data_IF_322981440201
#
_entry.id   IF_322981440201
#
_cell.length_a   1.000
_cell.length_b   1.000
_cell.length_c   1.000
_cell.angle_alpha   90.00
_cell.angle_beta   90.00
_cell.angle_gamma   90.00
#
_symmetry.space_group_name_H-M   'P 1'
#
loop_
_entity.id
_entity.type
_entity.pdbx_description
1 polymer ?
#
# COMPACT_ATOMS: atom_id res chain seq x y z
N UNK A 1 34.41 -45.16 39.57
CA UNK A 1 34.22 -44.39 37.66
C UNK A 1 33.04 -44.17 37.71
N UNK A 2 32.67 -42.45 37.51
CA UNK A 2 31.65 -42.13 37.14
C UNK A 2 32.15 -40.92 36.50
N UNK A 3 32.09 -40.53 35.34
CA UNK A 3 32.31 -39.92 34.44
C UNK A 3 31.23 -38.79 34.37
N UNK A 4 31.54 -37.46 34.68
CA UNK A 4 30.61 -36.52 34.64
C UNK A 4 30.62 -36.15 33.06
N UNK A 5 29.36 -36.27 32.11
CA UNK A 5 29.17 -35.72 31.41
C UNK A 5 28.66 -34.20 31.30
N UNK A 6 29.67 -33.68 31.28
CA UNK A 6 29.90 -32.00 31.18
C UNK A 6 28.69 -31.22 29.98
N UNK A 7 27.20 -30.93 30.48
CA UNK A 7 26.15 -30.64 29.91
C UNK A 7 27.37 -29.00 29.27
N UNK A 8 27.11 -29.53 27.76
CA UNK A 8 27.42 -27.81 26.87
C UNK A 8 25.74 -27.45 26.73
N UNK A 9 25.91 -25.48 26.82
CA UNK A 9 24.32 -24.75 26.87
C UNK A 9 23.88 -25.33 25.56
N UNK A 10 22.67 -25.97 26.09
CA UNK A 10 21.74 -26.19 24.21
C UNK A 10 21.43 -24.79 24.66
N UNK A 11 21.89 -23.75 23.68
CA UNK A 11 21.94 -22.59 23.20
C UNK A 11 20.21 -23.02 22.18
N UNK A 12 18.86 -22.77 22.82
CA UNK A 12 17.45 -23.01 21.82
C UNK A 12 17.49 -22.53 20.43
N UNK A 13 17.20 -23.60 19.87
CA UNK A 13 16.34 -23.66 18.18
C UNK A 13 16.16 -21.98 17.82
N UNK A 14 15.57 -21.30 18.71
CA UNK A 14 15.16 -20.00 18.62
C UNK A 14 16.28 -18.54 18.74
N UNK A 15 17.50 -19.05 19.34
CA UNK A 15 18.51 -18.37 19.79
C UNK A 15 19.86 -18.36 18.23
N UNK A 16 19.66 -19.69 18.19
CA UNK A 16 20.67 -19.52 16.70
C UNK A 16 19.74 -18.98 15.70
N UNK A 17 18.69 -19.14 15.42
CA UNK A 17 17.63 -18.50 14.56
C UNK A 17 17.59 -16.40 14.53
N UNK A 18 17.75 -16.57 15.81
CA UNK A 18 18.02 -15.35 15.95
C UNK A 18 19.53 -14.54 15.53
N UNK A 19 20.64 -15.43 15.91
CA UNK A 19 22.11 -15.13 15.88
C UNK A 19 22.11 -15.09 14.13
N UNK A 20 21.08 -15.89 13.44
CA UNK A 20 21.94 -16.18 12.15
C UNK A 20 21.32 -15.26 11.02
N UNK A 21 19.88 -14.61 11.54
CA UNK A 21 19.18 -13.82 10.79
C UNK A 21 19.31 -12.07 11.09
N UNK A 22 19.80 -11.73 13.03
CA UNK A 22 20.13 -10.89 13.36
C UNK A 22 21.82 -9.92 13.19
N UNK A 23 22.27 -11.39 13.32
CA UNK A 23 24.37 -11.01 13.23
C UNK A 23 24.46 -10.43 12.31
N UNK A 24 24.23 -10.63 11.35
CA UNK A 24 24.89 -10.15 9.89
C UNK A 24 24.50 -8.35 9.80
N UNK A 25 23.26 -8.48 9.85
CA UNK A 25 22.36 -6.47 10.10
C UNK A 25 22.39 -5.43 11.06
N UNK A 26 22.81 -6.16 12.10
CA UNK A 26 23.14 -5.44 13.07
C UNK A 26 24.93 -5.09 12.89
N UNK A 27 25.57 -6.08 12.35
CA UNK A 27 26.74 -5.85 12.01
C UNK A 27 26.78 -5.04 10.63
N UNK A 28 26.19 -4.99 9.82
CA UNK A 28 26.23 -3.91 8.70
C UNK A 28 25.03 -2.56 9.31
N UNK A 29 24.32 -2.31 10.14
CA UNK A 29 23.83 -0.98 10.70
C UNK A 29 25.05 -0.71 11.38
N UNK A 30 25.43 -1.08 12.25
CA UNK A 30 26.97 -1.07 13.10
C UNK A 30 27.61 -0.66 12.54
N UNK A 31 28.06 -1.23 11.07
CA UNK A 31 29.50 -0.85 10.33
C UNK A 31 28.77 0.85 9.28
N UNK A 32 27.59 0.85 8.96
CA UNK A 32 27.14 2.32 8.08
C UNK A 32 27.17 3.24 9.19
N UNK A 33 26.70 2.93 10.60
CA UNK A 33 26.81 3.83 11.47
C UNK A 33 28.06 4.25 12.21
N UNK A 34 29.19 3.41 11.94
CA UNK A 34 30.37 3.28 12.41
C UNK A 34 30.89 4.03 11.25
N UNK A 35 30.91 3.71 9.59
CA UNK A 35 31.39 4.27 8.30
C UNK A 35 30.83 6.30 8.23
N UNK A 36 29.66 6.15 8.73
CA UNK A 36 29.41 7.86 8.51
C UNK A 36 29.67 8.35 9.84
N UNK A 37 30.22 8.29 11.39
CA UNK A 37 30.89 7.89 12.39
C UNK A 37 32.19 8.67 12.09
N UNK A 38 33.00 8.01 11.38
CA UNK A 38 34.41 7.76 10.86
C UNK A 38 34.40 8.79 9.78
N UNK A 39 33.60 8.81 8.96
CA UNK A 39 33.72 9.86 7.22
C UNK A 39 33.31 10.83 8.00
N UNK A 40 32.52 11.49 8.81
CA UNK A 40 31.96 12.41 9.53
C UNK A 40 33.16 13.02 10.58
N UNK A 41 34.01 12.47 11.42
CA UNK A 41 35.03 12.60 12.30
C UNK A 41 36.37 13.25 11.28
N UNK A 42 36.62 12.46 10.01
CA UNK A 42 37.72 12.44 9.34
C UNK A 42 37.54 13.55 8.26
N UNK A 43 36.44 14.13 8.43
CA UNK A 43 35.70 14.97 7.19
C UNK A 43 36.07 16.45 8.41
N UNK A 44 35.85 16.15 9.62
CA UNK A 44 35.62 17.39 10.51
C UNK A 44 37.28 17.58 11.13
N UNK A 45 38.31 16.98 11.09
CA UNK A 45 39.31 16.68 11.51
C UNK A 45 40.30 17.60 10.11
N UNK A 46 39.98 16.91 8.56
CA UNK A 46 39.98 17.25 7.69
C UNK A 46 40.09 18.78 7.05
N UNK A 47 38.64 19.17 7.32
CA UNK A 47 38.22 20.70 7.39
C UNK A 47 38.68 21.58 8.49
N UNK A 48 39.40 21.40 9.19
CA UNK A 48 39.75 22.01 10.50
C UNK A 48 41.27 21.74 10.19
N UNK A 49 41.85 20.82 9.19
CA UNK A 49 43.50 21.32 9.01
C UNK A 49 43.19 22.00 7.59
N UNK A 50 42.33 22.30 6.80
CA UNK A 50 42.51 22.57 5.30
C UNK A 50 42.01 23.81 4.82
N UNK A 51 41.30 24.05 5.88
CA UNK A 51 40.11 25.66 5.56
C UNK A 51 39.43 25.44 4.42
N UNK A 52 39.30 24.22 3.79
CA UNK A 52 38.42 24.36 2.56
C UNK A 52 36.93 23.47 3.53
N UNK A 53 35.73 23.81 2.60
CA UNK A 53 34.44 23.58 3.33
C UNK A 53 33.79 22.45 3.05
N UNK A 54 35.00 21.16 3.07
CA UNK A 54 34.32 19.49 3.20
C UNK A 54 33.82 19.45 4.28
N UNK A 55 33.66 19.63 5.06
CA UNK A 55 32.40 19.91 6.14
C UNK A 55 31.34 19.83 5.97
N UNK A 56 31.20 20.88 5.79
CA UNK A 56 29.82 21.20 5.10
C UNK A 56 28.63 19.64 4.36
N UNK A 57 30.08 19.10 3.59
CA UNK A 57 29.34 17.77 2.88
C UNK A 57 29.05 16.80 3.61
N UNK A 58 30.27 16.94 4.70
CA UNK A 58 30.68 16.12 5.75
C UNK A 58 28.78 16.24 6.43
N UNK A 59 28.44 17.43 7.27
CA UNK A 59 27.45 17.48 7.98
C UNK A 59 25.82 17.23 6.97
N UNK A 60 26.17 17.41 5.65
CA UNK A 60 25.06 16.86 4.99
C UNK A 60 24.77 15.78 5.02
N UNK A 61 25.75 14.81 4.87
CA UNK A 61 25.84 13.16 5.01
C UNK A 61 25.59 12.85 5.99
N UNK A 62 25.50 12.99 7.15
CA UNK A 62 25.02 13.24 8.12
C UNK A 62 23.76 13.71 8.73
N UNK A 63 23.37 14.31 7.98
CA UNK A 63 21.78 14.89 8.51
C UNK A 63 20.79 14.44 7.14
N UNK A 64 21.50 13.99 6.41
CA UNK A 64 20.71 13.38 5.70
C UNK A 64 19.79 12.01 5.89
N UNK A 65 19.96 10.71 6.28
CA UNK A 65 19.46 10.03 7.03
C UNK A 65 18.60 10.25 7.92
N UNK A 66 18.53 11.28 8.94
CA UNK A 66 17.91 12.32 9.96
C UNK A 66 16.45 13.09 9.67
N UNK A 67 16.64 13.50 8.10
CA UNK A 67 16.08 14.34 7.48
C UNK A 67 14.87 13.66 7.11
N UNK A 68 15.64 12.35 6.22
CA UNK A 68 14.94 11.05 5.75
C UNK A 68 14.19 10.56 6.81
N UNK A 69 14.82 9.98 7.76
CA UNK A 69 13.95 9.31 9.21
C UNK A 69 12.77 10.02 9.21
N UNK A 70 12.57 11.29 9.68
CA UNK A 70 11.56 12.04 10.58
C UNK A 70 10.62 13.08 9.45
N UNK A 71 11.46 12.95 8.18
CA UNK A 71 10.48 14.05 7.09
C UNK A 71 9.69 13.15 6.26
N UNK A 72 10.83 13.01 5.43
CA UNK A 72 10.25 12.05 4.34
C UNK A 72 9.63 10.74 4.60
N UNK A 73 10.27 9.99 5.61
CA UNK A 73 9.45 8.84 6.34
C UNK A 73 7.99 9.18 6.15
N UNK A 74 7.54 9.94 7.33
CA UNK A 74 6.37 10.37 7.70
C UNK A 74 5.80 11.45 6.48
N UNK A 75 5.85 11.82 5.76
CA UNK A 75 5.12 12.04 4.80
C UNK A 75 4.82 11.14 3.69
N UNK A 76 5.91 10.04 3.36
CA UNK A 76 5.55 8.51 2.86
C UNK A 76 4.79 7.84 3.30
N UNK A 77 4.48 7.88 4.58
CA UNK A 77 3.53 7.13 5.49
C UNK A 77 2.03 7.36 4.82
N UNK A 78 1.84 8.89 4.94
CA UNK A 78 0.60 9.42 4.47
C UNK A 78 0.56 10.39 3.11
N UNK A 79 1.02 9.88 2.38
CA UNK A 79 0.69 9.95 0.74
C UNK A 79 -0.69 10.40 0.13
N UNK A 80 -0.85 11.38 0.33
CA UNK A 80 -2.74 12.39 -0.62
C UNK A 80 -3.14 12.14 0.81
N UNK A 81 -3.19 11.44 1.94
CA UNK A 81 -3.64 11.74 3.03
C UNK A 81 -3.66 12.57 3.90
N UNK A 82 -4.59 13.40 4.76
CA UNK A 82 -4.42 14.27 5.86
C UNK A 82 -4.04 13.64 6.79
N UNK A 83 -3.80 14.34 8.15
CA UNK A 83 -3.19 13.88 9.37
C UNK A 83 -4.61 13.46 9.99
N UNK A 84 -5.86 13.75 9.95
CA UNK A 84 -7.07 13.61 10.48
C UNK A 84 -7.59 12.02 9.61
N UNK A 85 -7.05 11.67 8.63
CA UNK A 85 -7.48 10.67 7.91
C UNK A 85 -6.41 9.54 8.45
N UNK A 86 -5.29 9.67 8.31
CA UNK A 86 -4.43 9.21 9.41
C UNK A 86 -4.73 8.69 10.61
N UNK A 87 -5.39 9.76 11.37
CA UNK A 87 -6.01 9.21 13.03
C UNK A 87 -7.25 8.67 13.21
N UNK A 88 -7.83 8.85 12.43
CA UNK A 88 -9.38 8.07 12.34
C UNK A 88 -9.03 6.45 11.90
N UNK A 89 -10.00 5.96 12.96
CA UNK A 89 -10.33 4.73 12.93
C UNK A 89 -10.83 4.23 11.45
N UNK A 90 -10.92 3.18 10.82
CA UNK A 90 -11.51 2.87 9.63
C UNK A 90 -11.10 1.18 9.81
N UNK A 91 -12.72 0.59 8.49
CA UNK A 91 -12.55 -0.69 9.11
C UNK A 91 -11.74 -1.74 8.82
N UNK A 92 -11.28 -2.83 10.04
CA UNK A 92 -9.98 -3.36 10.04
C UNK A 92 -9.32 -3.31 10.54
N UNK A 93 -9.17 -1.78 11.22
CA UNK A 93 -8.25 -1.64 12.25
C UNK A 93 -8.04 -2.75 13.64
N UNK A 94 -8.86 -2.99 13.80
CA UNK A 94 -9.57 -4.13 14.81
C UNK A 94 -9.02 -5.17 14.75
N UNK A 95 -9.15 -5.53 13.62
CA UNK A 95 -8.02 -7.13 13.49
C UNK A 95 -6.39 -7.31 13.89
N UNK A 96 -6.02 -5.72 13.49
CA UNK A 96 -4.16 -6.12 14.38
C UNK A 96 -4.42 -5.57 15.64
N UNK A 97 -3.63 -6.05 16.48
CA UNK A 97 -3.47 -5.10 17.94
C UNK A 97 -2.61 -4.09 17.65
N UNK A 98 -3.36 -2.80 18.41
CA UNK A 98 -2.68 -1.37 17.77
C UNK A 98 -1.26 -1.50 18.88
N UNK A 99 -0.80 -2.13 19.59
CA UNK A 99 0.69 -2.20 20.09
C UNK A 99 1.28 -2.70 19.11
N UNK A 100 2.50 -1.96 18.63
CA UNK A 100 3.85 -2.25 18.64
C UNK A 100 3.50 -2.37 16.20
N UNK A 101 1.89 -2.62 16.10
CA UNK A 101 1.48 -2.66 14.83
C UNK A 101 2.25 -1.23 13.60
N UNK A 102 2.93 -1.37 12.83
CA UNK A 102 3.70 -0.40 11.62
C UNK A 102 1.65 -0.37 10.57
N UNK A 103 1.57 0.99 11.10
CA UNK A 103 0.73 1.79 10.12
C UNK A 103 1.10 2.48 8.66
N UNK A 104 0.16 2.26 7.67
CA UNK A 104 0.28 2.93 6.60
C UNK A 104 -1.16 3.76 5.94
N UNK A 105 -1.17 5.12 5.69
CA UNK A 105 -2.47 5.16 5.15
C UNK A 105 -2.39 6.23 3.93
N UNK A 106 -2.70 6.18 2.91
CA UNK A 106 -2.75 6.67 1.38
C UNK A 106 -3.97 7.27 1.03
N UNK A 107 -4.37 8.53 0.56
CA UNK A 107 -5.37 8.87 0.09
C UNK A 107 -5.38 9.32 -1.01
N UNK A 108 -6.74 9.09 -1.83
CA UNK A 108 -7.03 9.47 -3.11
C UNK A 108 -8.12 9.82 -3.67
N UNK A 109 -8.19 11.48 -4.52
CA UNK A 109 -9.75 11.76 -4.54
C UNK A 109 -9.73 10.69 -5.88
N UNK A 110 -10.92 10.55 -6.13
CA UNK A 110 -10.99 10.09 -7.45
C UNK A 110 -12.65 11.15 -7.99
N UNK A 111 -12.45 10.96 -9.45
CA UNK A 111 -14.04 11.64 -10.19
C UNK A 111 -14.45 10.90 -10.18
N UNK A 112 -15.40 10.31 -9.46
CA UNK A 112 -16.03 8.94 -10.03
C UNK A 112 -17.44 8.93 -8.32
N UNK A 113 -17.96 8.05 -9.02
CA UNK A 113 -19.41 8.11 -7.58
C UNK A 113 -19.27 6.65 -6.73
N UNK A 114 -19.38 6.44 -5.65
CA UNK A 114 -19.21 5.27 -4.93
C UNK A 114 -19.40 4.03 -5.59
N UNK A 115 -20.12 3.86 -6.43
CA UNK A 115 -21.27 2.91 -7.08
C UNK A 115 -20.09 2.53 -8.28
N UNK A 116 -19.41 3.53 -8.90
CA UNK A 116 -18.37 3.31 -10.21
C UNK A 116 -16.56 3.02 -9.43
N UNK A 117 -16.74 2.82 -7.97
CA UNK A 117 -15.43 2.35 -7.63
C UNK A 117 -15.64 1.67 -6.94
N UNK A 118 -16.72 1.03 -6.85
CA UNK A 118 -16.92 -0.56 -5.86
C UNK A 118 -16.27 -1.45 -6.78
N UNK A 119 -16.91 -1.40 -7.84
CA UNK A 119 -16.56 -2.72 -8.99
C UNK A 119 -15.29 -3.20 -9.15
N UNK A 120 -14.02 -1.94 -9.07
CA UNK A 120 -13.01 -2.12 -8.95
C UNK A 120 -12.31 -2.66 -7.96
N UNK A 121 -13.50 -2.39 -6.61
CA UNK A 121 -12.33 -3.20 -5.38
C UNK A 121 -12.76 -4.30 -5.38
N UNK A 122 -13.90 -4.96 -5.45
CA UNK A 122 -14.11 -6.26 -5.16
C UNK A 122 -13.72 -7.28 -6.18
N UNK A 123 -13.26 -6.78 -7.37
CA UNK A 123 -12.53 -7.88 -7.98
C UNK A 123 -10.94 -7.61 -7.86
N UNK A 124 -10.43 -7.01 -6.76
CA UNK A 124 -9.17 -7.26 -6.61
C UNK A 124 -8.51 -8.64 -6.01
N UNK A 125 -7.41 -8.74 -6.40
CA UNK A 125 -6.67 -10.39 -6.34
C UNK A 125 -5.98 -10.95 -7.38
N UNK A 126 -4.97 -11.94 -7.21
CA UNK A 126 -4.17 -12.52 -8.37
C UNK A 126 -4.92 -13.82 -8.70
N UNK A 127 -4.16 -14.17 -9.75
CA UNK A 127 -5.15 -15.17 -10.80
C UNK A 127 -6.39 -15.05 -11.45
N UNK A 128 -7.12 -15.82 -11.53
CA UNK A 128 -7.90 -15.08 -12.40
C UNK A 128 -9.39 -13.80 -11.77
N UNK A 129 -8.70 -13.28 -10.72
CA UNK A 129 -9.10 -11.88 -10.06
C UNK A 129 -8.74 -10.66 -11.58
N UNK A 130 -9.22 -9.56 -10.65
CA UNK A 130 -8.65 -8.34 -11.79
C UNK A 130 -7.18 -7.66 -11.17
N UNK A 131 -6.79 -8.72 -11.01
CA UNK A 131 -4.91 -7.90 -10.26
C UNK A 131 -4.86 -7.20 -9.46
N UNK A 132 -3.61 -6.81 -9.25
CA UNK A 132 -3.67 -5.27 -8.17
C UNK A 132 -3.75 -4.06 -8.54
N UNK A 133 -3.51 -4.01 -9.88
CA UNK A 133 -3.80 -2.75 -10.60
C UNK A 133 -2.21 -1.96 -10.53
N UNK A 134 -0.92 -2.37 -10.26
CA UNK A 134 0.54 -2.31 -10.21
C UNK A 134 1.21 -2.58 -11.06
N UNK A 135 2.70 -3.08 -10.91
CA UNK A 135 3.33 -3.33 -12.08
C UNK A 135 3.48 -4.86 -12.47
N UNK A 136 2.71 -5.26 -13.01
CA UNK A 136 2.61 -6.59 -13.91
C UNK A 136 3.99 -7.54 -14.17
N UNK A 137 5.24 -6.97 -13.72
CA UNK A 137 6.38 -7.40 -13.81
C UNK A 137 7.41 -7.84 -12.98
N UNK A 138 7.07 -7.57 -11.14
CA UNK A 138 7.93 -7.75 -10.33
C UNK A 138 6.72 -8.93 -9.64
N UNK A 139 5.55 -9.17 -9.74
CA UNK A 139 4.84 -10.35 -9.46
C UNK A 139 4.92 -11.48 -10.24
N UNK A 140 5.69 -10.84 -11.50
CA UNK A 140 5.79 -12.34 -12.38
C UNK A 140 7.81 -12.92 -11.80
N UNK A 141 8.16 -11.83 -10.78
CA UNK A 141 9.69 -12.17 -10.37
C UNK A 141 8.97 -12.79 -9.11
N UNK A 142 7.78 -13.05 -8.30
CA UNK A 142 7.41 -13.66 -7.08
C UNK A 142 6.61 -14.77 -7.83
N UNK A 143 6.69 -15.30 -8.87
CA UNK A 143 6.01 -16.53 -10.02
C UNK A 143 4.38 -16.63 -9.89
N UNK A 144 3.67 -15.41 -9.57
CA UNK A 144 2.57 -15.57 -10.17
C UNK A 144 2.03 -14.69 -11.14
N UNK A 145 1.65 -15.30 -12.49
CA UNK A 145 1.18 -14.21 -13.70
C UNK A 145 -0.07 -13.62 -13.19
N UNK A 146 -0.11 -12.17 -13.04
CA UNK A 146 -1.30 -11.42 -12.78
C UNK A 146 -1.13 -10.45 -13.85
N UNK A 147 -2.29 -10.27 -14.41
CA UNK A 147 -2.49 -9.39 -15.54
C UNK A 147 -3.94 -8.56 -14.86
N UNK A 148 -3.31 -7.32 -14.75
CA UNK A 148 -4.24 -5.91 -13.94
C UNK A 148 -5.45 -6.07 -15.60
N UNK A 149 -6.74 -6.36 -15.19
CA UNK A 149 -7.53 -6.40 -16.07
C UNK A 149 -8.32 -4.77 -16.71
N UNK A 150 -8.84 -4.87 -17.67
CA UNK A 150 -9.08 -2.90 -17.56
C UNK A 150 -10.91 -3.17 -17.99
N UNK A 151 -11.20 -4.31 -17.46
CA UNK A 151 -12.82 -3.96 -17.36
C UNK A 151 -13.26 -4.99 -16.35
N UNK A 152 -14.63 -4.67 -15.75
CA UNK A 152 -14.93 -4.90 -14.33
C UNK A 152 -15.83 -6.36 -14.85
N UNK A 153 -15.56 -7.41 -13.90
CA UNK A 153 -15.85 -9.15 -14.06
C UNK A 153 -16.85 -9.21 -13.05
N UNK A 154 -17.54 -9.97 -13.68
CA UNK A 154 -19.32 -9.77 -13.02
C UNK A 154 -18.73 -10.89 -12.00
N UNK A 155 -18.05 -11.79 -12.14
CA UNK A 155 -18.03 -13.28 -11.45
C UNK A 155 -17.78 -12.53 -9.79
N UNK A 156 -16.74 -11.48 -10.04
CA UNK A 156 -16.30 -10.99 -8.39
C UNK A 156 -16.95 -9.76 -8.13
N UNK A 157 -17.94 -9.97 -8.22
CA UNK A 157 -19.30 -8.27 -8.13
C UNK A 157 -19.35 -8.53 -6.69
N UNK A 158 -19.35 -9.94 -5.75
CA UNK A 158 -19.76 -10.37 -4.74
C UNK A 158 -18.75 -10.99 -3.72
N UNK A 159 -17.78 -10.76 -3.25
CA UNK A 159 -16.89 -10.72 -2.64
C UNK A 159 -17.16 -11.21 -1.19
N UNK A 160 -16.79 -12.59 -0.65
CA UNK A 160 -17.64 -13.20 0.50
C UNK A 160 -16.10 -12.98 1.07
N UNK A 161 -16.58 -13.00 2.74
CA UNK A 161 -15.42 -13.30 3.43
C UNK A 161 -14.83 -14.84 3.67
N UNK A 162 -13.67 -14.81 3.96
CA UNK A 162 -12.44 -16.22 3.95
C UNK A 162 -12.42 -16.29 2.41
N UNK A 163 -12.56 -15.54 1.24
CA UNK A 163 -12.49 -16.28 0.28
C UNK A 163 -11.06 -15.80 -0.38
N UNK A 164 -10.03 -16.56 -1.00
CA UNK A 164 -8.69 -16.24 -1.21
C UNK A 164 -9.01 -14.83 -2.79
N UNK A 165 -7.60 -14.07 -1.81
CA UNK A 165 -7.04 -13.33 -3.06
C UNK A 165 -6.04 -13.50 -3.55
N UNK A 166 -4.69 -14.26 -2.86
CA UNK A 166 -3.98 -14.76 -3.57
C UNK A 166 -4.23 -16.21 -4.08
N UNK A 167 -3.49 -16.71 -5.39
CA UNK A 167 -3.87 -18.23 -5.59
C UNK A 167 -3.30 -19.25 -4.52
N UNK A 168 -1.97 -18.70 -3.79
CA UNK A 168 -1.20 -19.06 -3.00
C UNK A 168 -1.36 -19.22 -1.20
N UNK A 169 -3.26 -18.62 -1.11
CA UNK A 169 -3.86 -18.42 -0.16
C UNK A 169 -3.15 -17.56 0.85
N UNK A 170 -2.80 -17.60 1.03
CA UNK A 170 -1.81 -15.77 1.58
C UNK A 170 -2.43 -14.76 2.39
N UNK A 171 -3.09 -14.23 1.58
CA UNK A 171 -4.21 -13.06 1.76
C UNK A 171 -5.69 -13.92 1.70
N UNK A 172 -6.73 -13.83 2.10
CA UNK A 172 -8.18 -13.52 2.61
C UNK A 172 -8.89 -12.10 2.66
N UNK A 173 -10.43 -12.22 1.79
CA UNK A 173 -10.71 -11.15 2.21
C UNK A 173 -11.20 -11.48 3.79
N UNK A 174 -11.36 -10.39 4.67
CA UNK A 174 -11.13 -10.05 5.67
C UNK A 174 -12.49 -9.68 6.48
N UNK A 175 -12.98 -8.48 5.76
CA UNK A 175 -14.48 -7.82 5.63
C UNK A 175 -14.80 -7.41 4.48
N UNK A 176 -16.29 -7.42 4.14
CA UNK A 176 -16.59 -6.41 2.58
C UNK A 176 -17.90 -5.74 3.32
N UNK A 177 -17.97 -4.32 3.18
CA UNK A 177 -19.19 -3.45 3.08
C UNK A 177 -19.25 -2.72 1.87
N UNK A 178 -20.32 -3.76 0.98
CA UNK A 178 -20.37 -3.09 0.02
C UNK A 178 -20.79 -1.43 -0.81
N UNK A 179 -19.58 -1.05 -1.26
CA UNK A 179 -19.51 0.33 -1.55
C UNK A 179 -18.88 1.17 -0.25
N UNK A 180 -18.58 0.94 0.48
CA UNK A 180 -17.99 1.71 1.68
C UNK A 180 -16.58 0.87 1.89
N UNK A 181 -16.20 -0.68 2.20
CA UNK A 181 -14.88 -1.25 2.58
C UNK A 181 -14.82 -2.46 2.35
N UNK A 182 -13.88 -2.43 1.58
CA UNK A 182 -12.83 -3.43 1.06
C UNK A 182 -11.49 -4.05 2.11
N UNK A 183 -11.33 -5.14 2.62
CA UNK A 183 -10.35 -5.40 3.37
C UNK A 183 -9.66 -6.68 3.18
N UNK A 184 -8.61 -7.20 3.09
CA UNK A 184 -8.08 -8.52 3.02
C UNK A 184 -6.79 -7.95 3.18
N UNK A 185 -6.41 -9.66 3.73
CA UNK A 185 -4.66 -9.93 4.55
C UNK A 185 -4.88 -11.16 5.14
N UNK A 186 -4.06 -11.21 5.79
CA UNK A 186 -4.08 -12.20 6.58
C UNK A 186 -4.14 -12.19 8.35
N UNK A 187 -3.24 -13.06 9.10
CA UNK A 187 -3.04 -12.78 10.98
C UNK A 187 -1.67 -11.39 11.26
N UNK A 188 -1.39 -10.82 10.23
CA UNK A 188 -0.17 -10.13 10.39
C UNK A 188 -0.29 -9.33 9.50
N UNK A 189 -0.77 -9.01 8.55
CA UNK A 189 -1.29 -7.91 7.42
C UNK A 189 -2.17 -7.82 7.25
N UNK A 190 -2.81 -6.63 7.36
CA UNK A 190 -4.67 -6.02 6.72
C UNK A 190 -4.45 -5.03 5.99
N UNK A 191 -4.70 -5.19 4.82
CA UNK A 191 -4.90 -3.87 3.69
C UNK A 191 -6.46 -3.81 3.32
N UNK A 192 -6.88 -2.46 4.00
CA UNK A 192 -8.10 -2.15 4.05
C UNK A 192 -8.36 -0.99 2.72
N UNK A 193 -9.22 -0.81 2.18
CA UNK A 193 -9.65 -0.09 1.11
C UNK A 193 -11.29 0.47 1.35
N UNK A 194 -11.14 1.75 1.64
CA UNK A 194 -12.29 2.84 2.31
C UNK A 194 -12.53 3.64 1.38
N UNK A 195 -13.98 3.59 1.16
CA UNK A 195 -14.58 4.34 0.10
C UNK A 195 -15.42 5.41 1.24
N UNK A 196 -14.97 6.84 0.84
CA UNK A 196 -15.95 8.21 1.52
C UNK A 196 -16.67 8.79 0.44
N UNK A 197 -17.77 9.07 0.56
CA UNK A 197 -18.27 10.17 -0.82
C UNK A 197 -17.92 11.19 -0.27
N UNK A 198 -17.27 12.47 -1.26
CA UNK A 198 -17.51 13.84 -0.84
C UNK A 198 -18.33 14.63 -1.40
N UNK A 199 -18.80 14.34 -2.95
CA UNK A 199 -20.19 14.75 -3.30
C UNK A 199 -20.90 13.80 -4.25
N UNK A 200 -21.86 14.48 -4.78
CA UNK A 200 -22.10 13.20 -5.81
C UNK A 200 -21.55 12.87 -7.36
N UNK A 201 -20.68 13.33 -7.18
CA UNK A 201 -19.50 13.18 -8.48
C UNK A 201 -18.23 12.23 -8.23
N UNK A 202 -17.76 12.39 -6.94
CA UNK A 202 -16.13 12.53 -6.45
C UNK A 202 -16.43 11.69 -5.21
N UNK A 203 -15.31 10.90 -5.06
CA UNK A 203 -14.75 9.68 -3.80
C UNK A 203 -13.75 10.23 -3.16
N UNK A 204 -13.52 10.02 -2.10
CA UNK A 204 -12.17 9.95 -1.57
C UNK A 204 -11.75 8.29 -1.25
N UNK A 205 -10.87 7.79 -1.77
CA UNK A 205 -10.70 6.33 -2.00
C UNK A 205 -9.07 6.74 -0.43
N UNK A 206 -9.68 5.82 0.58
CA UNK A 206 -8.69 5.87 1.75
C UNK A 206 -8.01 4.16 1.59
N UNK A 207 -6.59 4.21 1.58
CA UNK A 207 -5.82 2.99 0.91
C UNK A 207 -4.99 2.77 3.10
N UNK A 208 -5.40 2.03 3.64
CA UNK A 208 -4.52 2.20 5.05
C UNK A 208 -4.34 0.62 4.75
N UNK A 209 -2.41 0.30 5.01
CA UNK A 209 -2.05 -0.97 5.48
C UNK A 209 -1.33 -1.25 6.66
N UNK A 210 -1.63 -2.07 7.45
CA UNK A 210 -1.68 -2.24 8.99
C UNK A 210 -0.48 -3.84 8.82
N UNK A 211 0.87 -3.49 9.85
CA UNK A 211 1.38 -4.79 9.53
C UNK A 211 1.63 -5.36 11.29
N UNK A 212 1.71 -6.34 11.65
CA UNK A 212 1.99 -6.70 13.26
C UNK A 212 3.41 -6.43 13.26
N UNK A 213 3.71 -6.31 15.06
CA UNK A 213 4.67 -6.12 15.44
C UNK A 213 5.83 -7.57 14.80
N UNK A 214 5.33 -8.66 14.92
CA UNK A 214 6.36 -10.13 13.92
C UNK A 214 6.45 -9.76 13.08
N UNK A 215 5.59 -8.78 11.85
CA UNK A 215 6.44 -8.83 10.33
C UNK A 215 7.00 -7.20 10.43
N UNK A 216 6.66 -6.37 11.28
CA UNK A 216 6.96 -5.42 11.70
C UNK A 216 8.31 -5.36 12.42
N UNK A 217 9.18 -5.98 12.36
CA UNK A 217 10.60 -5.70 13.29
C UNK A 217 11.11 -4.35 12.31
N UNK A 218 11.86 -3.77 13.29
CA UNK A 218 12.41 -2.10 13.00
C UNK A 218 12.93 -2.03 11.98
N UNK A 219 13.75 -3.23 11.20
CA UNK A 219 14.77 -3.37 9.78
C UNK A 219 14.17 -4.25 8.93
N UNK A 220 12.97 -4.59 8.99
CA UNK A 220 12.21 -5.39 7.52
C UNK A 220 11.43 -4.78 6.97
N UNK A 221 10.77 -3.92 8.45
CA UNK A 221 9.58 -2.52 8.01
C UNK A 221 10.48 -1.71 7.35
N UNK A 222 11.55 -1.36 7.29
CA UNK A 222 12.57 -0.11 6.29
C UNK A 222 12.47 -0.77 4.74
N UNK A 223 13.09 -1.43 4.62
CA UNK A 223 13.71 -2.12 3.32
C UNK A 223 12.41 -2.66 2.62
N UNK A 224 11.08 -3.64 3.34
CA UNK A 224 10.36 -3.23 2.67
C UNK A 224 8.97 -2.24 2.17
N UNK A 225 9.03 -1.46 2.95
CA UNK A 225 8.44 -0.09 3.05
C UNK A 225 8.41 0.62 1.88
N UNK A 226 9.82 0.83 1.22
CA UNK A 226 10.31 1.40 -0.23
C UNK A 226 9.42 1.09 -1.57
N UNK A 227 10.23 -0.23 -1.71
CA UNK A 227 9.01 -1.48 -2.60
C UNK A 227 7.53 -0.88 -2.52
N UNK A 228 7.04 -1.17 -1.54
CA UNK A 228 5.38 -1.26 -1.07
C UNK A 228 5.03 0.35 -1.37
N UNK A 229 5.65 1.29 -0.93
CA UNK A 229 5.31 2.44 -1.49
C UNK A 229 4.84 2.89 -2.73
N UNK A 230 6.02 2.64 -3.43
CA UNK A 230 5.88 2.59 -5.28
C UNK A 230 5.16 1.68 -5.45
N UNK A 231 4.69 0.68 -5.43
CA UNK A 231 3.67 -0.71 -6.03
C UNK A 231 2.46 0.32 -5.81
N UNK A 232 1.98 0.43 -4.41
CA UNK A 232 0.84 0.77 -3.96
C UNK A 232 0.42 2.29 -4.71
N UNK A 233 1.57 3.09 -4.67
CA UNK A 233 0.99 4.33 -5.36
C UNK A 233 1.23 3.99 -6.87
N UNK A 234 1.62 3.46 -7.59
CA UNK A 234 1.57 3.15 -8.88
C UNK A 234 -0.19 2.35 -9.06
N UNK A 235 -0.59 1.10 -7.65
CA UNK A 235 -1.87 0.96 -7.93
C UNK A 235 -2.57 2.03 -7.93
N UNK A 236 -2.59 2.96 -7.20
CA UNK A 236 -3.72 3.88 -6.71
C UNK A 236 -3.50 4.87 -7.74
N UNK A 237 -3.38 4.91 -8.81
CA UNK A 237 -2.63 5.59 -10.37
C UNK A 237 -3.43 4.67 -11.03
N UNK A 238 -3.20 3.41 -10.71
CA UNK A 238 -4.10 2.50 -11.95
C UNK A 238 -5.32 2.31 -11.37
N UNK A 239 -5.99 2.50 -10.85
CA UNK A 239 -7.69 2.65 -10.01
C UNK A 239 -7.65 3.93 -10.68
N UNK A 240 -7.75 5.00 -9.97
CA UNK A 240 -7.78 6.56 -10.60
C UNK A 240 -8.63 6.14 -12.15
N UNK A 241 -7.21 5.75 -13.26
CA UNK A 241 -7.50 6.20 -14.49
C UNK A 241 -8.46 5.14 -14.95
N UNK A 242 -8.92 3.85 -14.15
CA UNK A 242 -9.73 2.89 -14.86
C UNK A 242 -11.18 3.44 -14.57
N UNK A 243 -11.34 3.48 -13.02
CA UNK A 243 -12.28 4.28 -11.84
C UNK A 243 -12.93 5.09 -12.82
N UNK A 244 -11.95 6.17 -13.30
CA UNK A 244 -12.55 7.69 -13.49
C UNK A 244 -12.65 7.27 -15.52
N UNK A 245 -12.22 7.02 -15.90
CA UNK A 245 -12.30 6.41 -17.55
C UNK A 245 -13.46 5.57 -17.16
N UNK A 246 -13.86 4.51 -16.47
CA UNK A 246 -15.46 3.69 -16.48
C UNK A 246 -16.64 4.75 -16.68
N UNK A 247 -16.01 5.75 -15.66
CA UNK A 247 -16.88 6.93 -15.30
C UNK A 247 -17.61 7.58 -16.12
N UNK A 248 -16.50 8.23 -16.65
CA UNK A 248 -16.74 9.08 -17.75
C UNK A 248 -17.84 8.44 -19.01
N UNK A 249 -17.38 7.00 -19.29
CA UNK A 249 -17.81 6.37 -20.49
C UNK A 249 -19.34 5.70 -20.05
N UNK A 250 -19.74 5.77 -18.96
CA UNK A 250 -21.50 6.01 -18.65
C UNK A 250 -21.97 7.42 -18.47
N UNK A 251 -21.09 8.29 -18.23
CA UNK A 251 -21.66 9.52 -18.42
C UNK A 251 -22.18 9.72 -20.06
N UNK A 252 -21.16 9.77 -20.59
CA UNK A 252 -21.49 9.78 -22.10
C UNK A 252 -22.66 8.94 -22.45
N UNK A 253 -22.54 7.56 -22.23
CA UNK A 253 -23.55 7.11 -22.88
C UNK A 253 -24.97 7.08 -22.15
N UNK A 254 -24.97 7.78 -20.90
CA UNK A 254 -26.40 7.90 -20.30
C UNK A 254 -26.93 9.36 -21.27
N UNK A 255 -25.75 10.78 -21.90
CA UNK A 255 -26.03 11.75 -22.33
C UNK A 255 -26.89 10.98 -23.84
N UNK A 256 -25.83 10.28 -24.13
CA UNK A 256 -26.61 9.25 -25.73
C UNK A 256 -28.08 9.18 -26.12
N UNK A 257 -28.58 8.09 -24.69
CA UNK A 257 -29.60 7.74 -24.51
C UNK A 257 -30.69 8.68 -24.13
N UNK A 258 -30.62 9.73 -23.64
CA UNK A 258 -31.20 10.98 -23.23
C UNK A 258 -31.47 11.49 -24.11
N UNK A 259 -30.66 12.16 -25.48
CA UNK A 259 -30.65 13.36 -26.81
C UNK A 259 -31.95 11.81 -27.49
N UNK A 260 -31.59 10.68 -27.30
CA UNK A 260 -32.59 9.49 -28.48
C UNK A 260 -34.11 9.45 -28.07
N UNK A 261 -34.52 10.14 -26.99
CA UNK A 261 -35.62 9.58 -26.13
C UNK A 261 -36.01 11.72 -26.05
N UNK A 262 -35.87 12.50 -27.18
CA UNK A 262 -36.75 13.58 -27.29
C UNK A 262 -38.33 12.88 -27.56
N UNK A 263 -39.56 13.07 -27.09
CA UNK A 263 -40.88 12.98 -27.84
C UNK A 263 -41.03 12.94 -29.08
N UNK A 264 -41.77 11.97 -29.33
CA UNK A 264 -42.54 12.26 -30.90
C UNK A 264 -43.69 12.49 -30.72
N UNK A 265 -43.53 13.55 -30.52
CA UNK A 265 -45.30 14.48 -30.53
C UNK A 265 -45.47 15.93 -31.18
N UNK A 266 -45.04 15.69 -32.43
CA UNK A 266 -45.63 17.39 -33.05
C UNK A 266 -45.79 16.76 -34.52
N UNK A 267 -46.61 15.97 -34.73
CA UNK A 267 -47.26 15.84 -36.09
C UNK A 267 -47.88 16.92 -36.70
N UNK A 268 -47.29 17.51 -37.51
CA UNK A 268 -48.48 18.80 -38.26
C UNK A 268 -49.16 18.62 -38.91
N UNK A 269 -50.85 19.41 -38.57
CA UNK A 269 -52.14 18.75 -39.10
C UNK A 269 -51.74 18.60 -40.75
N UNK A 270 -52.93 17.83 -41.20
CA UNK A 270 -52.63 17.38 -42.60
C UNK A 270 -53.80 18.60 -43.20
N UNK A 271 -53.22 19.32 -44.72
CA UNK A 271 -53.92 20.02 -44.98
C UNK A 271 -55.05 19.92 -45.53
N UNK A 272 -56.40 20.60 -44.88
CA UNK A 272 -57.98 20.21 -45.17
C UNK A 272 -58.14 20.23 -46.97
N UNK A 273 -59.53 19.49 -46.93
CA UNK A 273 -60.04 19.29 -48.14
C UNK A 273 -61.52 19.77 -47.99
#
# INVERSE_FOLDING_TARGET
MAAEQGARPQVGPRIRIAAVSLGPSLVLDGMLAASVLAASAAAWEQGRRSGRPIWKLAAVGALTPWVFRLFLRARMMRLGATRQEELQSLPGDELLPHRGTSELTHGLTLRARPEDVWPWLAQIGAGERGGFYSYDWLERLAGAPVRSVERILPEYQQPKVGELITPDGEWRVLRVEPGRAFVFGNQDFVWAFVVQPLDEAKTRLLVRVRTSPKQAGPIVSNLILLPHLIMQWKMMKGMRRRIERAARQREAGGAEGTVMARPASEQPPAPGV
#
